data_IF_170375567976
#
_entry.id   IF_170375567976
#
_cell.length_a   1.000
_cell.length_b   1.000
_cell.length_c   1.000
_cell.angle_alpha   90.00
_cell.angle_beta   90.00
_cell.angle_gamma   90.00
#
_symmetry.space_group_name_H-M   'P 1'
#
loop_
_entity.id
_entity.type
_entity.pdbx_description
1 polymer ?
#
# COMPACT_ATOMS: atom_id res chain seq x y z
N UNK A 1 -9.62 16.80 12.36
CA UNK A 1 -9.67 15.53 12.19
C UNK A 1 -9.48 15.64 10.51
N UNK A 2 -9.26 16.49 9.48
CA UNK A 2 -8.40 16.32 8.60
C UNK A 2 -6.90 16.26 8.56
N UNK A 3 -5.98 16.77 9.64
CA UNK A 3 -5.01 16.89 9.71
C UNK A 3 -4.46 15.23 10.01
N UNK A 4 -5.24 14.67 10.74
CA UNK A 4 -4.79 13.18 11.81
C UNK A 4 -4.72 12.13 10.03
N UNK A 5 -6.09 12.03 9.19
CA UNK A 5 -6.11 11.83 8.14
C UNK A 5 -5.20 11.09 7.32
N UNK A 6 -4.35 12.08 6.64
CA UNK A 6 -2.94 12.28 5.87
C UNK A 6 -2.14 11.90 6.30
N UNK A 7 -1.92 12.20 8.04
CA UNK A 7 -0.92 12.05 8.36
C UNK A 7 -0.53 10.37 8.72
N UNK A 8 -1.59 9.84 9.04
CA UNK A 8 -2.25 8.06 9.53
C UNK A 8 -1.20 7.92 8.29
N UNK A 9 -1.96 7.94 6.91
CA UNK A 9 -1.93 7.66 5.78
C UNK A 9 -0.36 7.34 5.14
N UNK A 10 0.33 8.66 5.36
CA UNK A 10 1.86 8.78 5.33
C UNK A 10 2.56 8.19 6.07
N UNK A 11 2.61 8.29 7.35
CA UNK A 11 3.11 7.15 8.31
C UNK A 11 2.56 5.23 7.71
N UNK A 12 2.05 4.88 7.22
CA UNK A 12 1.40 3.64 6.64
C UNK A 12 2.45 3.97 5.19
N UNK A 13 2.30 4.59 4.60
CA UNK A 13 3.38 4.60 3.13
C UNK A 13 4.63 4.94 3.68
N UNK A 14 4.91 5.29 4.39
CA UNK A 14 6.58 5.43 4.83
C UNK A 14 6.87 4.10 5.58
N UNK A 15 5.86 3.29 6.39
CA UNK A 15 5.95 1.94 6.18
C UNK A 15 6.08 0.66 5.85
N UNK A 16 5.22 0.80 5.08
CA UNK A 16 5.33 0.12 3.67
C UNK A 16 6.28 -0.13 2.67
N UNK A 17 7.07 1.38 2.17
CA UNK A 17 8.56 1.69 1.79
C UNK A 17 9.54 1.43 2.60
N UNK A 18 9.56 1.61 3.65
CA UNK A 18 10.86 1.18 4.48
C UNK A 18 10.53 -0.80 4.90
N UNK A 19 9.72 -0.82 5.09
CA UNK A 19 9.81 -2.76 5.23
C UNK A 19 9.89 -3.54 4.03
N UNK A 20 9.72 -2.70 2.57
CA UNK A 20 10.15 -3.33 1.43
C UNK A 20 11.42 -3.47 1.29
N UNK A 21 11.63 -2.37 1.34
CA UNK A 21 13.17 -1.60 1.43
C UNK A 21 14.18 -2.56 2.19
N UNK A 22 13.89 -3.22 3.10
CA UNK A 22 14.69 -3.46 4.24
C UNK A 22 14.46 -5.63 4.04
N UNK A 23 13.43 -5.84 3.48
CA UNK A 23 13.23 -6.93 2.62
C UNK A 23 13.99 -7.17 1.35
N UNK A 24 13.83 -6.49 0.87
CA UNK A 24 15.10 -6.09 -0.43
C UNK A 24 16.31 -6.37 -0.16
N UNK A 25 16.91 -5.84 0.82
CA UNK A 25 18.18 -5.49 1.34
C UNK A 25 18.43 -6.90 1.88
N UNK A 26 17.75 -7.40 2.75
CA UNK A 26 18.01 -9.17 3.14
C UNK A 26 17.74 -10.10 1.98
N UNK A 27 17.03 -9.94 1.19
CA UNK A 27 16.98 -10.89 -0.01
C UNK A 27 18.50 -10.84 -1.11
N UNK A 28 18.98 -10.06 -1.33
CA UNK A 28 19.62 -9.82 -1.81
C UNK A 28 21.17 -9.75 -1.34
N UNK A 29 21.33 -9.20 -0.04
CA UNK A 29 22.59 -9.34 0.39
C UNK A 29 22.94 -10.53 1.44
N UNK A 30 21.73 -10.52 2.24
CA UNK A 30 21.66 -11.72 3.30
C UNK A 30 21.83 -13.38 2.99
N UNK A 31 23.22 -13.74 2.87
CA UNK A 31 22.98 -15.40 3.06
C UNK A 31 22.34 -16.48 3.93
N UNK A 32 22.05 -15.62 5.20
CA UNK A 32 21.08 -16.02 5.82
C UNK A 32 20.26 -17.16 5.37
N UNK A 33 19.86 -18.58 5.96
CA UNK A 33 18.77 -19.23 5.94
C UNK A 33 17.92 -18.70 6.31
N UNK A 34 16.81 -18.00 5.84
CA UNK A 34 15.92 -17.30 5.72
C UNK A 34 14.44 -18.22 6.12
N UNK A 35 13.56 -18.21 6.83
CA UNK A 35 12.39 -18.49 6.92
C UNK A 35 11.57 -17.82 6.00
N UNK A 36 10.45 -19.03 5.33
CA UNK A 36 9.32 -19.06 4.52
C UNK A 36 8.35 -19.43 5.81
N UNK A 37 7.63 -18.37 6.61
CA UNK A 37 6.72 -18.61 7.15
C UNK A 37 7.27 -19.69 8.93
N UNK A 38 6.90 -20.77 8.79
CA UNK A 38 7.67 -21.44 10.31
C UNK A 38 9.05 -22.63 9.77
N UNK A 39 8.81 -22.40 8.45
CA UNK A 39 10.09 -23.37 7.96
C UNK A 39 11.07 -22.65 7.98
N UNK A 40 12.17 -23.29 8.00
CA UNK A 40 13.80 -22.52 7.43
C UNK A 40 13.37 -23.05 5.52
N UNK A 41 14.40 -22.06 4.89
CA UNK A 41 15.11 -23.35 3.67
C UNK A 41 15.69 -24.03 3.29
N UNK A 42 16.32 -24.57 4.47
CA UNK A 42 17.41 -25.27 4.54
C UNK A 42 16.90 -26.47 5.28
N UNK A 43 15.59 -26.24 5.61
CA UNK A 43 14.80 -27.66 5.91
C UNK A 43 13.68 -27.85 5.27
N UNK A 44 13.37 -27.23 3.91
CA UNK A 44 12.60 -27.31 2.71
C UNK A 44 13.14 -27.81 1.55
N UNK A 45 14.52 -27.58 1.29
CA UNK A 45 15.65 -27.84 0.21
C UNK A 45 16.45 -28.01 1.12
N UNK A 46 16.91 -29.33 1.58
CA UNK A 46 18.51 -29.64 2.18
C UNK A 46 19.30 -29.83 1.25
N UNK A 47 20.40 -28.78 0.72
CA UNK A 47 21.52 -29.17 0.00
C UNK A 47 21.10 -28.68 -1.76
N UNK A 48 20.19 -28.43 -1.65
CA UNK A 48 19.52 -27.43 -3.36
C UNK A 48 19.97 -26.09 -3.14
N UNK A 49 20.83 -25.28 -3.53
CA UNK A 49 21.33 -23.85 -3.80
C UNK A 49 20.21 -23.14 -4.42
N UNK A 50 20.04 -23.94 -5.71
CA UNK A 50 18.86 -23.48 -6.64
C UNK A 50 17.71 -22.67 -5.74
N UNK A 51 16.72 -23.38 -4.94
CA UNK A 51 15.73 -23.12 -4.56
C UNK A 51 15.60 -22.33 -3.50
N UNK A 52 17.13 -22.21 -2.72
CA UNK A 52 17.39 -21.21 -2.25
C UNK A 52 17.18 -19.62 -2.48
N UNK A 53 18.21 -19.98 -4.04
CA UNK A 53 18.57 -18.34 -4.82
C UNK A 53 17.33 -18.36 -5.25
N UNK A 54 15.94 -19.17 -5.89
CA UNK A 54 14.78 -19.05 -6.16
C UNK A 54 14.20 -18.16 -5.04
N UNK A 55 13.78 -18.68 -4.41
CA UNK A 55 12.80 -18.03 -3.31
C UNK A 55 13.72 -16.65 -2.55
N UNK A 56 14.59 -16.43 -2.91
CA UNK A 56 15.40 -15.30 -2.10
C UNK A 56 15.03 -14.19 -3.63
N UNK A 57 15.13 -14.79 -5.35
CA UNK A 57 14.70 -13.94 -6.00
C UNK A 57 13.26 -13.39 -6.45
N UNK A 58 12.33 -14.33 -5.65
CA UNK A 58 11.26 -14.18 -5.38
C UNK A 58 10.76 -12.79 -4.33
N UNK A 59 11.31 -13.64 -3.50
CA UNK A 59 11.35 -11.97 -2.20
C UNK A 59 11.70 -10.71 -2.58
N UNK A 60 12.49 -11.15 -3.20
CA UNK A 60 13.65 -9.46 -3.46
C UNK A 60 12.89 -8.51 -4.82
N UNK A 61 12.05 -9.41 -5.91
CA UNK A 61 10.88 -9.12 -6.71
C UNK A 61 9.78 -8.44 -6.34
N UNK A 62 9.02 -9.77 -5.11
CA UNK A 62 7.92 -8.96 -4.12
C UNK A 62 8.52 -7.49 -3.24
N UNK A 63 9.43 -7.52 -2.93
CA UNK A 63 9.81 -6.56 -2.01
C UNK A 63 10.05 -4.77 -3.06
N UNK A 64 10.24 -5.04 -4.36
CA UNK A 64 10.47 -4.41 -5.07
C UNK A 64 9.21 -3.38 -5.76
N UNK A 65 8.11 -4.76 -5.75
CA UNK A 65 6.78 -4.48 -6.12
C UNK A 65 6.43 -3.34 -4.44
N UNK A 66 6.71 -4.16 -3.76
CA UNK A 66 5.85 -3.48 -2.13
C UNK A 66 6.76 -1.94 -2.29
N UNK A 67 8.05 -1.69 -2.78
CA UNK A 67 9.01 -0.22 -2.41
C UNK A 67 7.75 0.40 -3.45
N UNK A 68 8.04 -0.04 -4.73
CA UNK A 68 7.38 0.86 -5.78
C UNK A 68 5.82 1.37 -5.21
N UNK A 69 5.44 0.08 -5.17
CA UNK A 69 3.82 1.13 -4.65
C UNK A 69 3.66 1.57 -3.24
N UNK A 70 4.56 1.82 -2.09
CA UNK A 70 4.98 2.31 -1.19
C UNK A 70 5.36 3.81 -1.82
N UNK A 71 5.99 4.29 -2.74
CA UNK A 71 6.46 5.61 -3.09
C UNK A 71 5.20 6.11 -3.71
N UNK A 72 4.73 5.73 -4.67
CA UNK A 72 3.18 5.67 -5.34
C UNK A 72 2.04 6.50 -4.36
N UNK A 73 1.81 5.19 -3.03
CA UNK A 73 0.71 5.57 -2.51
C UNK A 73 1.53 6.83 -1.41
N UNK A 74 2.27 7.24 -1.12
CA UNK A 74 3.05 8.48 -0.38
C UNK A 74 2.97 9.37 -1.30
N UNK A 75 3.23 9.72 -2.56
CA UNK A 75 2.74 10.28 -3.56
C UNK A 75 1.35 10.98 -3.90
N UNK A 76 0.37 10.46 -3.90
CA UNK A 76 -0.76 10.28 -3.89
C UNK A 76 -1.36 10.99 -2.40
N UNK A 77 -0.74 10.51 -1.15
CA UNK A 77 -1.11 10.84 -0.26
C UNK A 77 -0.56 12.50 0.44
N UNK A 78 0.93 12.12 -0.28
CA UNK A 78 1.32 13.83 -0.09
C UNK A 78 0.99 15.07 -0.74
N UNK A 79 0.62 14.53 -1.91
CA UNK A 79 0.00 15.20 -2.97
C UNK A 79 -1.34 15.50 -3.20
N UNK A 80 -1.64 15.35 -3.75
CA UNK A 80 -3.75 15.05 -3.96
C UNK A 80 -4.39 14.98 -3.04
N UNK A 81 -4.21 13.55 -2.22
CA UNK A 81 -5.06 13.64 -1.09
C UNK A 81 -4.76 14.71 -0.10
N UNK A 82 -3.42 15.14 0.35
CA UNK A 82 -3.67 16.43 1.40
C UNK A 82 -4.27 17.36 0.77
N UNK A 83 -4.17 17.84 -0.53
CA UNK A 83 -4.75 18.83 -0.77
C UNK A 83 -6.08 19.00 -0.65
N UNK A 84 -6.85 17.68 -0.84
CA UNK A 84 -8.55 17.87 -0.48
C UNK A 84 -9.15 16.87 -1.97
N UNK A 85 -8.21 16.27 -3.03
CA UNK A 85 -8.92 16.07 -4.39
C UNK A 85 -9.69 14.47 -4.26
N UNK A 86 -11.18 14.59 -4.44
CA UNK A 86 -11.44 13.55 -4.49
C UNK A 86 -11.17 12.63 -4.98
N UNK A 87 -10.86 12.49 -6.16
CA UNK A 87 -10.39 11.58 -6.82
C UNK A 87 -9.26 10.52 -6.36
N UNK A 88 -8.47 11.00 -5.31
CA UNK A 88 -7.09 10.62 -4.87
C UNK A 88 -7.37 9.34 -3.88
N UNK A 89 -8.53 9.82 -2.98
CA UNK A 89 -9.04 9.60 -2.14
C UNK A 89 -9.72 7.61 -2.38
N UNK A 90 -10.52 8.15 -3.53
CA UNK A 90 -10.85 6.85 -4.37
C UNK A 90 -10.01 5.78 -5.09
N UNK A 91 -9.22 6.50 -5.39
CA UNK A 91 -7.70 5.68 -5.73
C UNK A 91 -7.24 4.84 -4.95
N UNK A 92 -7.33 5.65 -3.53
CA UNK A 92 -6.40 4.64 -2.80
C UNK A 92 -7.57 3.80 -2.07
N UNK A 93 -8.78 3.89 -1.65
CA UNK A 93 -9.52 3.28 -1.48
C UNK A 93 -9.65 1.74 -2.60
N UNK A 94 -9.26 2.40 -3.72
CA UNK A 94 -9.97 0.77 -4.69
C UNK A 94 -8.31 0.48 -5.07
N UNK A 95 -7.07 0.87 -4.77
CA UNK A 95 -5.93 0.15 -4.46
C UNK A 95 -5.89 -0.53 -3.46
N UNK A 96 -6.06 -0.27 -2.24
CA UNK A 96 -6.29 -0.53 -0.90
C UNK A 96 -7.14 -2.09 -0.81
N UNK A 97 -8.47 -2.43 -1.26
CA UNK A 97 -9.61 -3.01 -1.77
C UNK A 97 -9.33 -4.00 -2.85
N UNK A 98 -8.51 -3.77 -3.63
CA UNK A 98 -7.72 -4.70 -4.79
C UNK A 98 -6.49 -5.61 -3.63
N UNK A 99 -5.72 -4.95 -3.27
CA UNK A 99 -4.47 -5.67 -2.49
C UNK A 99 -5.61 -6.26 -1.50
N UNK A 100 -5.96 -5.69 -0.73
CA UNK A 100 -6.71 -6.16 0.30
C UNK A 100 -7.49 -7.69 0.03
N UNK A 101 -7.90 -7.69 -0.99
CA UNK A 101 -8.63 -9.25 -1.35
C UNK A 101 -8.00 -10.13 -2.09
N UNK A 102 -6.87 -9.63 -2.71
CA UNK A 102 -5.56 -10.68 -3.57
C UNK A 102 -5.01 -11.15 -2.64
N UNK A 103 -4.43 -10.40 -1.04
CA UNK A 103 -4.08 -11.14 0.14
C UNK A 103 -4.28 -12.06 0.94
N UNK A 104 -6.15 -11.30 1.12
CA UNK A 104 -6.78 -12.58 1.63
C UNK A 104 -7.13 -13.42 1.03
N UNK A 105 -7.17 -13.80 -0.22
CA UNK A 105 -7.74 -14.91 -1.35
C UNK A 105 -6.66 -16.10 -0.77
N UNK A 106 -5.44 -15.72 -0.61
CA UNK A 106 -4.40 -16.73 0.39
C UNK A 106 -4.89 -17.87 1.12
N UNK A 107 -6.09 -17.09 1.98
CA UNK A 107 -6.51 -17.95 2.98
C UNK A 107 -7.25 -19.41 2.40
N UNK A 108 -8.42 -19.22 2.01
CA UNK A 108 -9.30 -20.16 1.27
C UNK A 108 -8.53 -21.07 0.21
N UNK A 109 -7.47 -20.45 -0.79
CA UNK A 109 -6.82 -20.76 -2.09
C UNK A 109 -5.38 -21.86 -1.29
N UNK A 110 -5.15 -21.32 -0.63
CA UNK A 110 -3.69 -22.43 -0.26
C UNK A 110 -3.80 -22.90 1.13
N UNK A 111 -4.84 -22.27 2.18
CA UNK A 111 -5.20 -22.99 3.59
C UNK A 111 -4.18 -22.10 4.29
N UNK A 112 -3.44 -21.31 4.12
CA UNK A 112 -2.49 -20.64 5.10
C UNK A 112 -2.91 -19.55 5.42
N UNK A 113 -2.17 -19.46 7.10
CA UNK A 113 -3.08 -18.12 7.60
C UNK A 113 -1.31 -17.28 7.66
N UNK A 114 -0.46 -17.51 7.01
CA UNK A 114 0.81 -17.23 7.42
C UNK A 114 0.71 -15.81 6.80
N UNK A 115 1.30 -15.14 7.85
CA UNK A 115 1.17 -13.54 7.30
C UNK A 115 -0.25 -12.53 7.34
N UNK A 116 -1.20 -13.44 7.76
CA UNK A 116 -2.70 -12.30 7.92
C UNK A 116 -2.46 -11.32 8.64
N UNK A 117 -2.09 -11.68 9.95
CA UNK A 117 -1.37 -10.61 10.62
C UNK A 117 -0.34 -8.99 10.18
N UNK A 118 0.38 -9.87 9.62
CA UNK A 118 1.06 -8.41 8.39
C UNK A 118 0.26 -8.00 7.29
N UNK A 119 -1.01 -8.57 6.52
CA UNK A 119 -1.36 -8.27 5.85
C UNK A 119 -2.96 -7.19 6.47
N UNK A 120 -3.58 -8.04 7.56
CA UNK A 120 -4.59 -6.72 8.48
C UNK A 120 -4.56 -5.62 8.88
N UNK A 121 -3.23 -5.17 9.17
CA UNK A 121 -2.55 -4.41 10.14
C UNK A 121 -2.67 -3.05 9.23
N UNK A 122 -2.35 -2.95 7.57
CA UNK A 122 -2.15 -1.99 6.40
C UNK A 122 -3.77 -1.76 6.03
N UNK A 123 -4.76 -2.92 6.45
CA UNK A 123 -5.90 -2.44 5.60
C UNK A 123 -6.72 -2.10 6.65
N UNK A 124 -6.82 -1.77 7.73
CA UNK A 124 -7.05 -1.65 8.94
C UNK A 124 -6.72 -0.07 9.20
N UNK A 125 -5.58 0.42 9.13
CA UNK A 125 -4.66 1.67 9.16
C UNK A 125 -5.17 2.43 7.98
N UNK A 126 -5.43 1.73 6.80
CA UNK A 126 -6.38 2.57 5.65
C UNK A 126 -7.21 2.53 5.98
N UNK A 127 -8.18 1.89 6.11
CA UNK A 127 -9.64 1.99 6.32
C UNK A 127 -10.11 3.17 7.37
N UNK A 128 -9.43 2.87 8.55
CA UNK A 128 -9.05 4.20 9.59
C UNK A 128 -8.95 5.31 8.97
N UNK A 129 -7.89 6.12 8.04
CA UNK A 129 -7.07 7.00 7.78
C UNK A 129 -8.46 7.30 6.50
N UNK A 130 -9.07 6.47 6.10
CA UNK A 130 -10.27 7.29 4.83
C UNK A 130 -10.98 7.48 5.60
N UNK A 131 -11.97 6.58 6.57
CA UNK A 131 -13.17 7.02 7.32
C UNK A 131 -12.97 8.31 7.94
N UNK A 132 -11.92 9.15 8.20
CA UNK A 132 -11.62 9.92 8.89
C UNK A 132 -12.34 10.88 7.97
N UNK A 133 -11.97 10.72 7.01
CA UNK A 133 -11.52 12.04 5.99
C UNK A 133 -13.04 11.24 4.79
N UNK A 134 -14.01 10.75 4.80
CA UNK A 134 -15.33 10.55 4.35
C UNK A 134 -16.38 11.90 4.29
N UNK A 135 -16.07 13.16 5.14
CA UNK A 135 -16.56 14.35 5.06
C UNK A 135 -15.76 14.86 3.82
N UNK A 136 -14.91 14.60 3.01
CA UNK A 136 -14.93 15.15 2.06
C UNK A 136 -15.48 15.12 0.47
N UNK A 137 -16.16 13.73 0.54
CA UNK A 137 -17.16 13.17 0.00
C UNK A 137 -18.47 14.28 -0.21
N UNK A 138 -18.65 14.88 0.57
CA UNK A 138 -19.84 15.88 0.87
C UNK A 138 -19.85 17.26 0.75
N UNK A 139 -18.90 17.40 0.15
CA UNK A 139 -18.42 18.83 -0.12
C UNK A 139 -18.71 19.16 -2.12
N UNK A 140 -20.10 19.95 -2.26
CA UNK A 140 -20.29 19.92 -3.27
C UNK A 140 -19.61 20.77 -3.90
N UNK A 141 -19.01 20.68 -5.38
CA UNK A 141 -18.16 21.40 -6.32
C UNK A 141 -18.48 22.82 -6.56
N UNK A 142 -18.36 23.77 -5.39
CA UNK A 142 -18.76 25.16 -5.75
C UNK A 142 -18.63 25.16 -7.27
N UNK A 143 -20.11 25.00 -7.82
CA UNK A 143 -20.43 25.75 -9.45
C UNK A 143 -19.29 26.97 -9.22
N UNK A 144 -18.56 26.83 -10.42
CA UNK A 144 -17.87 28.04 -11.00
C UNK A 144 -18.62 28.81 -11.09
N UNK A 145 -19.42 30.00 -10.55
CA UNK A 145 -19.94 31.19 -10.90
C UNK A 145 -19.39 31.67 -12.43
N UNK A 146 -19.51 31.34 -13.82
CA UNK A 146 -19.53 31.65 -14.87
C UNK A 146 -20.67 32.94 -14.66
N UNK A 147 -20.35 33.73 -13.67
CA UNK A 147 -21.34 35.26 -14.14
C UNK A 147 -20.61 35.59 -15.53
N UNK A 148 -20.95 35.68 -16.30
CA UNK A 148 -21.08 36.21 -17.65
C UNK A 148 -20.93 37.50 -17.97
N UNK A 149 -19.55 38.20 -18.09
CA UNK A 149 -19.16 39.36 -18.13
C UNK A 149 -20.40 40.34 -18.61
N UNK A 150 -21.24 41.10 -18.43
CA UNK A 150 -21.82 41.93 -19.42
C UNK A 150 -21.34 42.47 -20.71
N UNK A 151 -21.75 42.19 -21.64
CA UNK A 151 -21.02 42.66 -23.32
C UNK A 151 -21.64 44.37 -22.70
N UNK A 152 -21.01 45.07 -22.56
CA UNK A 152 -21.25 47.05 -22.87
C UNK A 152 -21.19 47.21 -24.26
N UNK A 153 -22.78 47.33 -24.19
CA UNK A 153 -22.73 47.85 -25.91
C UNK A 153 -22.14 49.41 -26.03
N UNK A 154 -21.20 49.64 -26.95
CA UNK A 154 -20.10 50.88 -27.55
C UNK A 154 -21.05 51.59 -28.66
#
# INVERSE_FOLDING_TARGET
MKKASWILLAILGIAITFFSLVSAVHAYWTEDDYRVGPLRVSEVAPGDPRVATALRAIRGTSAAFGTAYGVLFLTVVLGPYRRGDVWAWKALLIAGLTQSVIVLLRIPILGTQLGVSAAVTPIVLLVLGLVLDVGRLKKPVAASNITGSPIRPG
#
